data_IF_454603411607
#
_entry.id   IF_454603411607
#
_cell.length_a   1.000
_cell.length_b   1.000
_cell.length_c   1.000
_cell.angle_alpha   90.00
_cell.angle_beta   90.00
_cell.angle_gamma   90.00
#
_symmetry.space_group_name_H-M   'P 1'
#
loop_
_entity.id
_entity.type
_entity.pdbx_description
1 polymer ?
#
# COMPACT_ATOMS: atom_id res chain seq x y z
N UNK A 1 -9.51 24.31 1.44
CA UNK A 1 -8.38 23.59 2.33
C UNK A 1 -9.07 22.28 1.54
N UNK A 2 -8.05 21.35 0.90
CA UNK A 2 -8.38 20.50 -0.13
C UNK A 2 -8.20 19.17 0.88
N UNK A 3 -8.96 18.48 0.42
CA UNK A 3 -9.26 17.12 1.62
C UNK A 3 -8.16 15.91 0.92
N UNK A 4 -7.81 16.29 -0.57
CA UNK A 4 -6.66 15.47 -0.66
C UNK A 4 -5.43 15.44 -0.59
N UNK A 5 -4.83 16.59 0.50
CA UNK A 5 -3.64 16.90 0.98
C UNK A 5 -3.05 15.60 2.15
N UNK A 6 -4.40 15.76 2.97
CA UNK A 6 -4.44 14.22 4.36
C UNK A 6 -4.49 12.83 3.43
N UNK A 7 -4.91 12.48 2.10
CA UNK A 7 -5.05 11.20 1.29
C UNK A 7 -3.32 11.10 1.31
N UNK A 8 -2.74 12.06 1.06
CA UNK A 8 -1.11 11.58 0.44
C UNK A 8 -0.21 11.29 1.92
N UNK A 9 -0.76 11.53 3.37
CA UNK A 9 0.09 11.37 4.12
C UNK A 9 0.07 9.90 4.96
N UNK A 10 -1.26 8.86 5.16
CA UNK A 10 -1.36 7.94 5.65
C UNK A 10 -1.22 6.71 4.77
N UNK A 11 -0.26 7.10 3.23
CA UNK A 11 0.47 5.71 2.74
C UNK A 11 1.65 5.10 3.10
N UNK A 12 2.32 5.98 4.20
CA UNK A 12 3.63 5.72 4.65
C UNK A 12 3.90 4.53 5.61
N UNK A 13 3.10 3.96 5.71
CA UNK A 13 3.09 2.60 6.67
C UNK A 13 3.32 1.29 5.80
N UNK A 14 4.75 1.21 4.74
CA UNK A 14 5.38 -0.12 4.51
C UNK A 14 7.02 -0.37 5.02
N UNK A 15 6.32 -1.14 6.28
CA UNK A 15 7.88 -1.45 6.75
C UNK A 15 8.26 -2.28 5.42
N UNK A 16 9.55 -2.20 5.22
CA UNK A 16 10.34 -2.65 3.80
C UNK A 16 10.58 -4.60 4.80
N UNK A 17 9.81 -5.24 4.14
CA UNK A 17 9.51 -6.81 4.11
C UNK A 17 11.05 -7.00 3.42
N UNK A 18 11.86 -7.39 4.68
CA UNK A 18 13.00 -8.41 4.40
C UNK A 18 12.90 -9.48 3.88
N UNK A 19 12.93 -9.91 2.77
CA UNK A 19 12.97 -11.11 1.54
C UNK A 19 13.86 -11.39 2.55
N UNK A 20 13.62 -12.45 3.36
CA UNK A 20 14.27 -13.95 3.29
C UNK A 20 15.17 -14.88 2.22
N UNK A 21 16.72 -14.28 2.07
CA UNK A 21 17.04 -14.96 1.35
C UNK A 21 17.20 -16.27 1.31
N UNK A 22 16.44 -17.32 0.96
CA UNK A 22 16.95 -18.29 0.54
C UNK A 22 17.94 -18.47 -0.32
N UNK A 23 18.59 -19.62 0.33
CA UNK A 23 19.94 -20.44 -0.76
C UNK A 23 19.32 -21.04 -1.91
N UNK A 24 19.23 -20.29 -2.94
CA UNK A 24 18.83 -20.87 -4.37
C UNK A 24 19.73 -22.42 -4.65
N UNK A 25 18.87 -22.89 -4.16
CA UNK A 25 19.85 -24.52 -5.05
C UNK A 25 19.46 -24.38 -6.36
N UNK A 26 20.73 -24.79 -7.02
CA UNK A 26 20.29 -24.78 -8.38
C UNK A 26 20.02 -26.19 -9.46
N UNK A 27 18.90 -26.21 -9.40
CA UNK A 27 18.17 -27.31 -10.01
C UNK A 27 18.95 -27.16 -11.79
N UNK A 28 18.94 -28.58 -12.17
CA UNK A 28 19.66 -29.16 -13.00
C UNK A 28 18.99 -28.73 -14.29
N UNK A 29 19.07 -27.91 -15.20
CA UNK A 29 18.71 -27.42 -16.90
C UNK A 29 19.58 -26.83 -17.31
N UNK A 30 20.13 -26.65 -18.05
CA UNK A 30 20.67 -26.30 -19.34
C UNK A 30 21.86 -25.84 -18.10
N UNK A 31 23.37 -25.89 -18.48
CA UNK A 31 24.23 -25.04 -18.15
C UNK A 31 24.71 -23.76 -18.17
N UNK A 32 24.66 -22.94 -17.23
CA UNK A 32 24.34 -21.88 -17.26
C UNK A 32 25.67 -21.09 -17.90
N UNK A 33 25.22 -20.16 -19.17
CA UNK A 33 27.02 -19.37 -19.11
C UNK A 33 27.37 -18.65 -18.26
N UNK A 34 28.77 -19.71 -17.89
CA UNK A 34 29.59 -19.06 -16.70
C UNK A 34 29.98 -17.78 -17.09
N UNK A 35 30.02 -17.15 -17.67
CA UNK A 35 30.32 -15.58 -18.28
C UNK A 35 29.27 -14.71 -17.35
N UNK A 36 27.63 -15.04 -17.73
CA UNK A 36 26.54 -14.44 -16.93
C UNK A 36 26.30 -14.78 -15.58
N UNK A 37 26.29 -15.71 -15.03
CA UNK A 37 26.57 -16.43 -13.71
C UNK A 37 27.40 -15.80 -12.68
N UNK A 38 28.48 -16.24 -13.25
CA UNK A 38 29.89 -15.07 -12.61
C UNK A 38 29.95 -14.24 -12.36
N UNK A 39 29.15 -13.29 -13.03
CA UNK A 39 29.10 -11.77 -12.51
C UNK A 39 27.66 -11.12 -12.03
N UNK A 40 26.95 -11.86 -12.40
CA UNK A 40 25.66 -11.82 -12.15
C UNK A 40 25.14 -12.54 -10.38
N UNK A 41 25.67 -13.79 -10.27
CA UNK A 41 24.94 -14.21 -8.61
C UNK A 41 25.79 -13.22 -7.31
N UNK A 42 26.87 -12.51 -7.37
CA UNK A 42 27.53 -11.97 -6.66
C UNK A 42 26.87 -10.56 -6.16
N UNK A 43 26.27 -9.79 -7.23
CA UNK A 43 25.29 -8.52 -7.51
C UNK A 43 23.99 -9.28 -6.72
N UNK A 44 23.07 -10.27 -7.23
CA UNK A 44 21.60 -10.85 -6.72
C UNK A 44 22.46 -10.66 -5.18
N UNK A 45 23.10 -12.19 -4.59
CA UNK A 45 23.45 -11.69 -3.26
C UNK A 45 23.41 -11.04 -2.81
N UNK A 46 24.00 -9.79 -2.95
CA UNK A 46 24.12 -8.09 -2.46
C UNK A 46 22.60 -7.62 -2.00
N UNK A 47 22.36 -7.74 -3.79
CA UNK A 47 20.87 -7.18 -3.26
C UNK A 47 19.74 -7.94 -2.43
N UNK A 48 19.57 -9.45 -2.30
CA UNK A 48 18.60 -9.71 -1.26
C UNK A 48 19.02 -10.74 -0.11
N UNK A 49 20.72 -9.96 0.20
CA UNK A 49 21.14 -10.64 1.47
C UNK A 49 20.74 -9.77 2.66
N UNK A 50 20.39 -10.18 3.62
CA UNK A 50 19.94 -9.56 5.18
C UNK A 50 21.08 -8.37 5.55
N UNK A 51 20.76 -7.42 5.52
CA UNK A 51 21.99 -6.21 6.02
C UNK A 51 22.56 -5.85 5.09
N UNK A 52 22.62 -6.50 3.75
CA UNK A 52 22.97 -5.80 2.25
C UNK A 52 22.84 -4.49 2.09
N UNK A 53 24.36 -3.72 1.95
CA UNK A 53 24.31 -2.02 1.86
C UNK A 53 25.14 -2.15 0.70
N UNK A 54 24.05 -1.32 -0.40
CA UNK A 54 25.13 -0.71 -1.99
C UNK A 54 24.68 0.55 -2.19
N UNK A 55 25.43 0.60 -3.34
CA UNK A 55 25.36 2.24 -3.73
C UNK A 55 24.14 1.73 -4.67
N UNK A 56 22.89 1.90 -4.72
CA UNK A 56 22.16 1.80 -5.62
C UNK A 56 21.83 2.38 -7.18
N UNK A 57 23.24 3.49 -7.42
CA UNK A 57 23.62 4.07 -8.65
C UNK A 57 24.89 2.73 -9.21
N UNK A 58 25.83 2.41 -8.51
CA UNK A 58 26.74 1.66 -9.11
C UNK A 58 25.85 0.08 -9.26
N UNK A 59 25.25 -0.34 -8.35
CA UNK A 59 24.43 -1.66 -8.66
C UNK A 59 23.54 -1.75 -9.74
N UNK A 60 22.95 -0.41 -9.99
CA UNK A 60 22.00 -0.15 -11.03
C UNK A 60 22.86 -0.07 -12.56
N UNK A 61 24.03 0.27 -12.51
CA UNK A 61 24.63 0.18 -13.67
C UNK A 61 25.56 -0.92 -13.79
N UNK A 62 25.91 -2.25 -13.11
CA UNK A 62 25.97 -3.28 -12.92
C UNK A 62 25.65 -3.77 -13.61
N UNK A 63 24.25 -4.01 -12.88
CA UNK A 63 23.12 -4.92 -13.85
C UNK A 63 22.63 -4.59 -15.59
N UNK A 64 22.75 -3.37 -15.37
CA UNK A 64 22.86 -3.13 -16.83
C UNK A 64 23.77 -3.24 -17.57
N UNK A 65 25.24 -2.99 -17.21
CA UNK A 65 25.76 -3.87 -17.84
C UNK A 65 25.83 -5.56 -18.32
N UNK A 66 24.88 -6.35 -17.86
CA UNK A 66 24.58 -7.79 -18.24
C UNK A 66 23.69 -7.41 -19.30
N UNK A 67 22.71 -6.82 -19.62
CA UNK A 67 22.26 -7.38 -19.93
C UNK A 67 22.72 -7.25 -22.00
N UNK A 68 23.38 -6.60 -22.19
CA UNK A 68 24.20 -7.59 -23.24
C UNK A 68 24.24 -9.57 -23.69
N UNK A 69 24.49 -9.67 -22.22
CA UNK A 69 24.72 -11.26 -21.92
C UNK A 69 23.74 -12.22 -22.30
N UNK A 70 22.29 -11.62 -22.04
CA UNK A 70 21.09 -12.14 -22.18
C UNK A 70 20.96 -13.00 -23.65
N UNK A 71 21.59 -11.95 -24.54
CA UNK A 71 21.73 -12.52 -25.65
C UNK A 71 22.67 -13.65 -25.90
N UNK A 72 23.64 -14.24 -25.15
CA UNK A 72 24.31 -15.26 -25.40
C UNK A 72 23.57 -16.90 -25.77
N UNK A 73 24.08 -17.48 -26.30
CA UNK A 73 24.22 -18.81 -26.43
C UNK A 73 24.13 -19.11 -24.65
N UNK A 74 23.02 -20.26 -24.22
CA UNK A 74 23.47 -20.98 -23.11
C UNK A 74 22.59 -20.21 -21.82
N UNK A 75 21.89 -18.68 -22.03
CA UNK A 75 21.50 -17.61 -21.37
C UNK A 75 19.87 -18.37 -21.48
N UNK A 76 19.00 -18.49 -20.02
CA UNK A 76 17.69 -19.12 -19.80
C UNK A 76 16.72 -18.32 -19.64
N UNK A 77 15.15 -18.11 -20.11
CA UNK A 77 14.49 -17.37 -19.75
C UNK A 77 14.30 -17.56 -18.25
N UNK A 78 14.69 -17.81 -17.01
CA UNK A 78 15.21 -17.76 -15.71
C UNK A 78 16.09 -17.00 -15.90
N UNK A 79 17.34 -16.38 -16.23
CA UNK A 79 18.53 -15.53 -16.15
C UNK A 79 18.02 -14.43 -16.24
N UNK A 80 17.00 -14.33 -17.30
CA UNK A 80 16.52 -12.76 -17.92
C UNK A 80 15.77 -12.48 -16.63
N UNK A 81 14.51 -13.25 -16.23
CA UNK A 81 13.68 -12.75 -15.14
C UNK A 81 14.56 -12.62 -13.61
N UNK A 82 15.65 -13.19 -13.20
CA UNK A 82 16.03 -12.91 -12.05
C UNK A 82 16.74 -11.26 -12.44
N UNK A 83 17.67 -11.24 -13.59
CA UNK A 83 17.88 -10.06 -13.51
C UNK A 83 17.64 -8.56 -13.80
N UNK A 84 16.19 -8.87 -14.20
CA UNK A 84 15.11 -8.10 -14.09
C UNK A 84 14.70 -7.82 -12.61
N UNK A 85 13.92 -8.61 -12.29
CA UNK A 85 13.60 -8.87 -11.10
C UNK A 85 14.84 -7.82 -10.21
N UNK A 86 16.17 -8.55 -10.28
CA UNK A 86 16.84 -7.74 -9.49
C UNK A 86 16.95 -5.92 -9.46
N UNK A 87 17.13 -5.68 -10.77
CA UNK A 87 16.77 -4.37 -11.59
C UNK A 87 15.48 -3.69 -11.26
N UNK A 88 14.51 -4.13 -11.07
CA UNK A 88 13.14 -4.00 -10.31
C UNK A 88 13.19 -3.42 -8.57
N UNK A 89 13.78 -4.69 -7.98
CA UNK A 89 14.40 -4.04 -6.63
C UNK A 89 15.50 -3.41 -6.41
N UNK A 90 16.40 -2.63 -7.10
CA UNK A 90 17.20 -1.88 -7.20
C UNK A 90 16.32 -0.57 -7.30
N UNK A 91 15.67 -0.21 -8.34
CA UNK A 91 15.64 0.96 -8.67
C UNK A 91 14.02 1.41 -7.92
N UNK A 92 13.41 0.51 -7.12
CA UNK A 92 12.53 0.75 -6.37
C UNK A 92 12.60 1.11 -5.12
N UNK A 93 14.04 0.62 -4.18
CA UNK A 93 14.72 1.34 -3.40
C UNK A 93 15.60 2.76 -3.43
N UNK A 94 15.53 2.87 -4.62
CA UNK A 94 16.02 4.07 -5.32
C UNK A 94 14.74 4.77 -5.65
N UNK A 95 13.69 4.87 -5.26
CA UNK A 95 12.48 5.78 -5.80
C UNK A 95 12.42 5.73 -7.18
N UNK A 96 12.51 5.13 -7.94
CA UNK A 96 12.49 5.31 -9.36
C UNK A 96 11.77 4.31 -9.45
N UNK A 97 10.11 4.32 -9.47
CA UNK A 97 9.15 3.52 -9.73
C UNK A 97 8.78 3.03 -11.27
N UNK A 98 8.66 4.36 -11.90
CA UNK A 98 9.16 4.18 -13.27
C UNK A 98 9.51 3.16 -14.26
N UNK A 99 10.98 2.93 -13.65
CA UNK A 99 11.60 2.31 -14.02
C UNK A 99 11.80 0.46 -13.31
N UNK A 100 11.25 0.85 -12.10
CA UNK A 100 11.19 -0.72 -11.30
C UNK A 100 10.05 -1.08 -12.09
N UNK A 101 8.96 -0.37 -12.29
CA UNK A 101 8.21 -1.09 -13.03
C UNK A 101 7.63 -1.49 -14.37
N UNK A 102 8.60 -0.57 -15.40
CA UNK A 102 9.27 -1.02 -16.23
C UNK A 102 9.72 -2.46 -16.60
N UNK A 103 11.10 -2.86 -15.53
CA UNK A 103 12.36 -3.74 -15.31
C UNK A 103 10.89 -5.20 -14.66
N UNK A 104 9.84 -4.40 -13.68
CA UNK A 104 9.25 -5.90 -13.15
C UNK A 104 8.28 -6.47 -14.45
N UNK A 105 7.86 -5.48 -15.69
CA UNK A 105 6.71 -5.91 -16.69
C UNK A 105 7.97 -6.43 -17.79
N UNK A 106 9.36 -6.28 -17.74
CA UNK A 106 10.60 -6.98 -18.55
C UNK A 106 10.60 -8.56 -18.08
N UNK A 107 10.69 -8.48 -16.67
CA UNK A 107 10.99 -9.64 -16.20
C UNK A 107 9.45 -10.72 -16.40
N UNK A 108 8.16 -10.68 -16.20
CA UNK A 108 7.02 -11.12 -16.14
C UNK A 108 6.83 -11.67 -17.60
N UNK A 109 8.09 -10.71 -18.59
CA UNK A 109 7.57 -11.31 -19.87
C UNK A 109 8.49 -12.32 -20.33
N UNK A 110 9.39 -12.01 -19.77
CA UNK A 110 10.98 -13.28 -20.05
C UNK A 110 10.42 -14.27 -19.50
N UNK A 111 9.60 -14.73 -18.34
CA UNK A 111 9.07 -15.93 -17.94
C UNK A 111 7.60 -15.71 -17.11
N UNK A 112 6.81 -16.01 -18.42
CA UNK A 112 5.30 -15.15 -18.33
C UNK A 112 4.51 -16.48 -17.96
N UNK A 113 5.20 -17.72 -18.02
CA UNK A 113 4.07 -18.78 -17.32
C UNK A 113 4.14 -19.26 -15.76
N UNK A 114 2.59 -19.60 -14.85
CA UNK A 114 3.55 -19.59 -13.45
C UNK A 114 4.17 -20.42 -13.50
N UNK A 115 5.26 -20.83 -12.44
CA UNK A 115 6.20 -21.42 -11.98
C UNK A 115 5.93 -22.47 -10.90
N UNK A 116 6.70 -24.08 -11.29
CA UNK A 116 6.18 -24.81 -10.08
C UNK A 116 7.79 -24.44 -9.14
N UNK A 117 8.24 -23.92 -9.44
CA UNK A 117 9.73 -23.68 -8.14
C UNK A 117 9.05 -22.62 -7.41
N UNK A 118 8.72 -23.00 -5.98
CA UNK A 118 7.96 -21.72 -5.25
C UNK A 118 9.12 -21.03 -5.22
N UNK A 119 9.95 -20.64 -5.28
CA UNK A 119 10.95 -19.21 -5.16
C UNK A 119 10.24 -17.98 -6.28
N UNK A 120 10.95 -19.19 -7.85
CA UNK A 120 10.43 -18.34 -9.01
C UNK A 120 8.59 -17.90 -8.75
N UNK A 121 8.09 -18.63 -8.62
CA UNK A 121 6.66 -18.41 -8.11
C UNK A 121 6.49 -17.17 -7.12
N UNK A 122 7.19 -17.44 -6.01
CA UNK A 122 7.22 -16.08 -4.86
C UNK A 122 7.78 -14.81 -6.01
N UNK A 123 8.58 -15.01 -6.58
CA UNK A 123 9.38 -13.69 -7.41
C UNK A 123 8.45 -13.19 -8.49
N UNK A 124 7.48 -14.07 -8.94
CA UNK A 124 6.66 -13.81 -9.89
C UNK A 124 5.06 -12.84 -9.14
N UNK A 125 4.92 -13.46 -8.04
CA UNK A 125 3.73 -12.77 -7.22
C UNK A 125 4.40 -11.36 -6.73
N UNK A 126 5.55 -11.49 -5.91
CA UNK A 126 6.35 -10.55 -6.04
C UNK A 126 6.34 -9.28 -6.74
N UNK A 127 6.90 -9.44 -8.08
CA UNK A 127 6.45 -8.42 -8.63
C UNK A 127 5.40 -7.85 -9.25
N UNK A 128 4.34 -8.77 -9.76
CA UNK A 128 3.56 -8.22 -9.42
C UNK A 128 2.25 -7.61 -8.86
N UNK A 129 2.96 -8.34 -7.67
CA UNK A 129 1.90 -7.33 -6.41
C UNK A 129 2.54 -6.04 -6.18
N UNK A 130 3.96 -6.03 -6.06
CA UNK A 130 4.83 -4.58 -6.22
C UNK A 130 4.66 -3.75 -7.12
N UNK A 131 4.68 -3.89 -8.54
CA UNK A 131 4.58 -3.61 -9.77
C UNK A 131 3.11 -2.55 -9.49
N UNK A 132 2.16 -2.92 -8.97
CA UNK A 132 0.77 -2.21 -8.60
C UNK A 132 1.35 -0.87 -8.06
N UNK A 133 1.88 -0.83 -6.52
CA UNK A 133 2.36 0.59 -5.89
C UNK A 133 3.55 1.36 -7.08
N UNK A 134 4.45 0.69 -7.58
CA UNK A 134 5.15 1.30 -8.87
C UNK A 134 4.60 2.08 -9.97
N UNK A 135 3.31 1.65 -10.69
CA UNK A 135 2.62 1.85 -11.39
C UNK A 135 1.69 3.00 -11.25
N UNK A 136 1.22 2.95 -9.48
CA UNK A 136 0.66 4.15 -8.52
C UNK A 136 1.56 5.31 -8.38
N UNK A 137 2.45 5.17 -8.24
CA UNK A 137 3.43 5.87 -7.91
C UNK A 137 4.38 6.91 -9.05
N UNK A 138 3.97 5.91 -9.82
CA UNK A 138 4.18 6.53 -11.35
C UNK A 138 3.24 7.52 -12.11
N UNK A 139 2.21 7.36 -11.90
CA UNK A 139 0.86 7.67 -12.24
C UNK A 139 0.16 7.14 -13.22
N UNK A 140 0.41 6.04 -13.25
CA UNK A 140 0.10 4.94 -14.27
C UNK A 140 -1.57 4.07 -13.20
N UNK A 141 -2.21 4.93 -12.77
CA UNK A 141 -3.37 4.03 -12.35
C UNK A 141 -4.13 3.15 -12.43
N UNK A 142 -4.20 3.78 -14.36
CA UNK A 142 -5.24 2.78 -15.06
C UNK A 142 -4.48 0.71 -15.04
N UNK A 143 -3.14 1.28 -15.14
CA UNK A 143 -2.06 -0.01 -15.63
C UNK A 143 -1.94 -1.19 -14.10
N UNK A 144 -1.91 0.25 -12.94
CA UNK A 144 -2.35 -0.64 -12.24
C UNK A 144 -3.36 -1.51 -11.48
N UNK A 145 -4.14 -0.40 -11.46
CA UNK A 145 -5.61 -1.23 -11.78
C UNK A 145 -6.24 -2.48 -12.32
N UNK A 146 -5.52 -2.42 -13.72
CA UNK A 146 -5.36 -4.13 -14.48
C UNK A 146 -4.31 -5.17 -13.55
N UNK A 147 -3.55 -4.70 -12.94
CA UNK A 147 -2.80 -5.30 -12.17
C UNK A 147 -3.07 -6.27 -11.20
N UNK A 148 -4.02 -4.91 -10.08
CA UNK A 148 -5.28 -5.76 -9.08
C UNK A 148 -6.24 -6.20 -9.87
N UNK A 149 -6.82 -6.32 -10.64
CA UNK A 149 -7.80 -6.99 -11.29
C UNK A 149 -7.02 -8.13 -11.60
N UNK A 150 -6.01 -9.01 -12.32
CA UNK A 150 -5.71 -10.08 -12.60
C UNK A 150 -4.98 -10.46 -11.27
N UNK A 151 -4.60 -9.91 -10.14
CA UNK A 151 -4.56 -10.61 -9.08
C UNK A 151 -5.32 -11.31 -7.92
N UNK A 152 -6.40 -10.58 -8.12
CA UNK A 152 -7.96 -10.90 -7.69
C UNK A 152 -8.41 -12.14 -7.90
N UNK A 153 -8.59 -12.04 -9.64
CA UNK A 153 -8.91 -13.43 -10.17
C UNK A 153 -8.05 -15.03 -9.68
N UNK A 154 -7.04 -14.50 -9.30
CA UNK A 154 -6.01 -15.51 -9.00
C UNK A 154 -6.48 -15.49 -7.28
N UNK A 155 -6.78 -14.65 -6.54
CA UNK A 155 -6.60 -14.56 -4.89
C UNK A 155 -8.04 -13.69 -4.61
N UNK A 156 -8.90 -14.61 -4.89
CA UNK A 156 -10.46 -14.11 -4.44
C UNK A 156 -10.70 -13.90 -2.92
N UNK A 157 -10.92 -12.69 -2.14
CA UNK A 157 -11.31 -12.35 -0.84
C UNK A 157 -12.03 -13.44 -0.21
N UNK A 158 -12.85 -14.36 -0.86
CA UNK A 158 -13.26 -15.24 -0.44
C UNK A 158 -12.76 -16.65 0.56
N UNK A 159 -11.24 -17.18 -0.42
CA UNK A 159 -10.49 -17.31 0.42
C UNK A 159 -9.79 -16.92 2.03
N UNK A 160 -9.82 -15.69 2.44
CA UNK A 160 -9.31 -15.49 3.52
C UNK A 160 -10.46 -15.73 4.41
N UNK A 161 -11.97 -15.42 4.19
CA UNK A 161 -13.09 -15.46 4.98
C UNK A 161 -13.62 -16.94 5.51
N UNK A 162 -12.95 -18.00 4.70
CA UNK A 162 -12.75 -19.48 4.92
C UNK A 162 -12.27 -20.16 5.89
N UNK A 163 -11.45 -18.75 6.30
CA UNK A 163 -10.18 -19.54 7.11
C UNK A 163 -10.67 -19.29 8.60
N UNK A 164 -10.20 -20.01 9.61
CA UNK A 164 -9.87 -19.71 11.23
C UNK A 164 -9.19 -18.80 11.36
N UNK A 165 -9.85 -17.92 12.55
CA UNK A 165 -9.04 -16.57 12.65
C UNK A 165 -7.88 -16.84 13.21
N UNK A 166 -7.44 -17.54 13.37
CA UNK A 166 -5.83 -18.07 13.80
C UNK A 166 -5.00 -18.13 13.01
N UNK A 167 -5.50 -18.95 11.52
CA UNK A 167 -4.66 -18.27 10.60
C UNK A 167 -4.80 -17.65 9.50
N UNK A 168 -6.01 -16.76 9.97
CA UNK A 168 -6.56 -15.71 8.64
C UNK A 168 -5.62 -14.28 8.86
N UNK A 169 -5.27 -14.24 10.29
CA UNK A 169 -4.37 -12.97 10.50
C UNK A 169 -3.01 -13.12 11.09
N UNK A 170 -2.39 -14.63 10.93
CA UNK A 170 -1.14 -14.86 11.74
C UNK A 170 0.01 -13.70 10.92
N UNK A 171 0.75 -12.97 11.59
CA UNK A 171 2.01 -11.89 11.14
C UNK A 171 2.51 -12.92 11.15
N UNK A 172 2.94 -13.56 12.22
CA UNK A 172 4.25 -14.02 12.92
C UNK A 172 4.55 -15.43 11.88
N UNK A 173 3.79 -15.93 10.96
CA UNK A 173 4.02 -16.81 10.12
C UNK A 173 5.36 -16.08 8.87
N UNK A 174 6.43 -15.79 9.81
CA UNK A 174 7.73 -15.65 9.04
C UNK A 174 7.35 -17.29 7.62
N UNK A 175 7.18 -16.59 6.30
CA UNK A 175 7.15 -17.63 5.40
C UNK A 175 8.23 -18.85 5.65
N UNK A 176 7.89 -19.42 6.91
CA UNK A 176 8.67 -20.61 7.23
C UNK A 176 8.95 -21.91 6.02
N UNK A 177 8.06 -21.32 5.12
CA UNK A 177 7.79 -21.97 3.73
C UNK A 177 7.79 -21.16 2.80
N UNK A 178 8.20 -20.87 1.86
CA UNK A 178 7.88 -20.25 0.58
C UNK A 178 6.35 -20.65 -0.24
N UNK A 179 5.77 -21.68 0.68
CA UNK A 179 4.85 -22.32 0.07
C UNK A 179 3.50 -21.59 0.57
N UNK A 180 3.67 -21.00 1.36
CA UNK A 180 2.07 -20.14 2.27
C UNK A 180 2.00 -18.29 1.61
N UNK A 181 2.67 -18.52 0.67
CA UNK A 181 2.30 -17.03 0.07
C UNK A 181 1.50 -17.49 -1.12
N UNK A 182 0.39 -16.19 -1.44
CA UNK A 182 0.36 -14.52 -1.19
C UNK A 182 0.02 -15.18 0.66
N UNK A 183 0.09 -14.33 1.41
CA UNK A 183 -0.03 -13.97 2.62
C UNK A 183 -1.54 -13.56 2.97
N UNK A 184 -2.33 -13.90 3.70
CA UNK A 184 -3.76 -12.87 3.65
C UNK A 184 -3.47 -11.75 3.96
N UNK A 185 -2.65 -11.17 4.42
CA UNK A 185 -2.36 -9.41 4.34
C UNK A 185 -1.53 -8.60 2.93
N UNK A 186 -1.48 -9.76 2.15
CA UNK A 186 -0.60 -9.62 0.53
C UNK A 186 -2.05 -9.39 0.05
N UNK A 187 -3.22 -10.38 -0.08
CA UNK A 187 -3.99 -10.24 -0.34
C UNK A 187 -5.25 -9.30 -0.33
N UNK A 188 -5.74 -8.62 0.86
CA UNK A 188 -5.97 -7.85 1.43
C UNK A 188 -5.69 -6.32 0.71
N UNK A 189 -3.89 -6.52 0.88
CA UNK A 189 -3.43 -5.04 0.22
C UNK A 189 -3.59 -4.92 -1.16
N UNK A 190 -4.41 -6.14 -2.04
CA UNK A 190 -4.44 -6.06 -3.51
C UNK A 190 -6.02 -5.54 -3.35
N UNK A 191 -6.94 -5.82 -2.76
CA UNK A 191 -8.37 -5.15 -2.28
C UNK A 191 -8.21 -3.94 -2.05
N UNK A 192 -7.61 -3.56 -0.70
CA UNK A 192 -6.85 -1.56 -0.69
C UNK A 192 -7.08 -1.00 -2.36
N UNK A 193 -5.71 -1.39 -2.71
CA UNK A 193 -5.11 -0.92 -3.81
C UNK A 193 -6.76 -1.12 -4.91
N UNK A 194 -7.06 -1.70 -4.76
CA UNK A 194 -8.65 -1.72 -5.94
C UNK A 194 -8.88 -0.29 -5.42
N UNK A 195 -9.68 -0.08 -4.16
CA UNK A 195 -10.34 1.37 -3.34
C UNK A 195 -9.41 2.72 -3.84
N UNK A 196 -8.01 2.77 -3.29
CA UNK A 196 -7.39 3.09 -3.42
C UNK A 196 -7.26 3.75 -5.18
N UNK A 197 -6.96 2.94 -6.13
CA UNK A 197 -6.51 3.32 -7.77
C UNK A 197 -8.11 3.71 -8.53
N UNK A 198 -9.25 3.18 -7.98
CA UNK A 198 -10.26 3.59 -8.36
C UNK A 198 -10.77 4.74 -8.21
N UNK A 199 -9.95 5.03 -7.10
CA UNK A 199 -10.27 6.98 -6.35
C UNK A 199 -9.28 7.76 -7.02
N UNK A 200 -8.09 7.49 -7.13
CA UNK A 200 -7.38 8.20 -8.72
C UNK A 200 -7.36 8.50 -9.79
N UNK A 201 -8.48 7.61 -9.97
CA UNK A 201 -9.10 7.47 -11.53
C UNK A 201 -10.36 7.93 -11.69
N UNK A 202 -10.78 9.24 -10.34
CA UNK A 202 -12.33 9.88 -10.69
C UNK A 202 -13.33 8.43 -10.56
N UNK A 203 -13.22 7.61 -10.61
CA UNK A 203 -14.52 6.25 -10.33
C UNK A 203 -14.99 6.34 -8.93
N UNK A 204 -15.28 7.29 -8.34
CA UNK A 204 -15.73 7.14 -6.75
C UNK A 204 -17.14 6.03 -6.36
N UNK A 205 -17.57 6.14 -7.22
CA UNK A 205 -18.22 4.92 -6.84
C UNK A 205 -18.23 3.67 -6.95
N UNK A 206 -17.72 3.22 -7.94
CA UNK A 206 -16.92 2.14 -8.22
C UNK A 206 -15.47 1.81 -6.60
N UNK A 207 -14.76 3.19 -6.69
CA UNK A 207 -13.76 3.44 -5.56
C UNK A 207 -14.65 2.98 -4.13
N UNK A 208 -15.90 3.46 -3.89
CA UNK A 208 -16.72 3.42 -2.65
C UNK A 208 -17.12 2.41 -2.41
N UNK A 209 -18.00 0.95 -3.53
CA UNK A 209 -18.42 -0.38 -3.83
C UNK A 209 -16.54 -0.94 -3.27
N UNK A 210 -15.80 -1.38 -3.95
CA UNK A 210 -14.64 -2.05 -3.62
C UNK A 210 -14.38 -1.72 -2.36
N UNK A 211 -14.38 -0.73 -1.51
CA UNK A 211 -13.52 -0.64 -0.22
C UNK A 211 -15.09 -0.97 0.76
N UNK A 212 -16.18 -0.67 0.89
CA UNK A 212 -17.45 -1.06 1.19
C UNK A 212 -17.44 -3.13 1.30
N UNK A 213 -16.93 -3.54 -0.07
CA UNK A 213 -16.54 -5.12 0.10
C UNK A 213 -15.57 -5.46 0.72
N UNK A 214 -14.37 -4.82 1.19
CA UNK A 214 -13.69 -5.03 2.29
C UNK A 214 -14.01 -5.06 3.65
N UNK A 215 -14.84 -3.52 3.74
CA UNK A 215 -15.43 -3.65 5.30
C UNK A 215 -15.46 -4.46 6.08
N UNK A 216 -16.42 -5.58 6.09
CA UNK A 216 -16.83 -6.93 6.90
C UNK A 216 -15.83 -7.25 7.25
N UNK A 217 -14.54 -7.71 6.25
CA UNK A 217 -13.24 -8.28 6.29
C UNK A 217 -12.47 -7.19 7.78
N UNK A 218 -12.14 -6.11 7.25
CA UNK A 218 -11.53 -5.13 8.24
C UNK A 218 -12.28 -5.40 9.94
N UNK A 219 -13.26 -4.94 9.80
CA UNK A 219 -14.33 -4.93 10.94
C UNK A 219 -14.10 -6.71 11.80
N UNK A 220 -14.12 -7.72 10.98
CA UNK A 220 -13.45 -9.25 11.78
C UNK A 220 -12.15 -8.98 12.30
N UNK A 221 -11.13 -8.64 11.68
CA UNK A 221 -9.83 -8.57 11.71
C UNK A 221 -9.51 -7.61 13.04
N UNK A 222 -10.58 -6.23 13.01
CA UNK A 222 -10.09 -5.35 14.03
C UNK A 222 -10.86 -6.06 15.54
N UNK A 223 -12.03 -7.01 15.46
CA UNK A 223 -12.23 -7.77 16.11
C UNK A 223 -11.31 -9.28 16.95
N UNK A 224 -10.91 -9.67 16.03
CA UNK A 224 -10.15 -11.12 16.27
C UNK A 224 -9.21 -10.78 16.92
N UNK A 225 -8.23 -8.91 16.36
CA UNK A 225 -6.46 -8.86 16.31
C UNK A 225 -6.58 -7.57 16.85
N UNK A 226 -7.74 -6.95 17.61
CA UNK A 226 -7.44 -5.55 18.01
C UNK A 226 -6.58 -4.82 17.27
N UNK A 227 -6.47 -4.90 15.47
CA UNK A 227 -5.36 -3.93 14.57
C UNK A 227 -6.24 -3.38 13.96
N UNK A 228 -6.28 -1.90 14.02
CA UNK A 228 -6.58 -1.15 13.84
C UNK A 228 -6.43 -0.15 12.32
N UNK A 229 -5.36 -0.71 11.78
CA UNK A 229 -4.56 -0.31 10.72
C UNK A 229 -5.58 0.00 9.44
N UNK A 230 -6.28 -1.73 9.40
CA UNK A 230 -6.94 -1.88 7.90
C UNK A 230 -8.40 -1.31 8.25
N UNK A 231 -8.96 -1.35 9.35
CA UNK A 231 -10.17 -0.50 9.03
C UNK A 231 -10.34 1.03 9.10
N UNK A 232 -9.15 1.46 10.12
CA UNK A 232 -9.14 2.77 9.48
C UNK A 232 -9.16 3.45 8.31
N UNK A 233 -8.53 2.67 7.49
CA UNK A 233 -8.06 2.80 5.99
C UNK A 233 -9.46 2.99 5.25
N UNK A 234 -10.00 1.72 5.38
CA UNK A 234 -11.02 1.28 4.54
C UNK A 234 -12.27 2.78 4.94
N UNK A 235 -12.30 3.01 6.38
CA UNK A 235 -13.24 4.05 6.75
C UNK A 235 -12.80 5.14 6.02
N UNK A 236 -11.68 5.40 5.78
CA UNK A 236 -11.26 6.77 5.06
C UNK A 236 -11.30 6.48 3.87
N UNK A 237 -11.41 5.44 3.37
CA UNK A 237 -11.51 5.81 1.88
C UNK A 237 -12.84 5.46 1.40
N UNK A 238 -13.78 4.88 2.60
CA UNK A 238 -15.42 5.31 2.14
C UNK A 238 -15.83 6.64 2.35
N UNK A 239 -15.53 7.22 3.29
CA UNK A 239 -15.92 8.70 3.67
C UNK A 239 -15.33 9.27 2.94
N UNK A 240 -14.12 9.39 2.14
CA UNK A 240 -14.01 10.46 1.14
C UNK A 240 -14.42 10.01 -0.55
N UNK A 241 -14.19 8.49 -0.89
CA UNK A 241 -15.69 8.29 -2.06
C UNK A 241 -16.77 8.99 -1.78
N UNK A 242 -17.53 8.84 -0.47
CA UNK A 242 -19.23 9.35 -0.32
C UNK A 242 -19.17 11.24 -0.10
N UNK A 243 -17.93 11.44 0.07
CA UNK A 243 -17.62 13.46 0.14
C UNK A 243 -17.80 13.58 -1.48
N UNK A 244 -16.85 12.60 -2.35
CA UNK A 244 -17.01 13.07 -3.76
C UNK A 244 -18.18 12.97 -4.63
N UNK A 245 -18.71 11.97 -4.15
CA UNK A 245 -20.12 11.79 -4.31
C UNK A 245 -21.17 12.76 -4.54
N UNK A 246 -21.15 13.63 -3.26
CA UNK A 246 -22.09 14.28 -2.67
C UNK A 246 -22.89 13.73 -1.80
N UNK A 247 -21.67 12.58 -1.28
CA UNK A 247 -23.17 11.72 0.24
C UNK A 247 -22.66 12.17 1.26
N UNK A 248 -22.69 13.39 2.02
CA UNK A 248 -22.07 14.00 2.77
C UNK A 248 -22.45 13.51 4.33
N UNK A 249 -23.43 12.57 4.50
CA UNK A 249 -24.75 12.61 5.17
C UNK A 249 -23.64 10.68 5.55
N UNK A 250 -23.34 9.93 4.81
CA UNK A 250 -22.80 8.86 4.78
C UNK A 250 -21.31 8.83 5.17
N UNK A 251 -21.07 9.91 4.22
CA UNK A 251 -19.28 10.28 5.17
C UNK A 251 -18.92 10.61 6.05
N UNK A 252 -20.27 11.30 6.88
CA UNK A 252 -20.00 12.23 8.38
C UNK A 252 -20.05 10.02 9.33
N UNK A 253 -20.90 9.21 8.82
CA UNK A 253 -21.51 8.49 9.23
C UNK A 253 -20.12 7.57 9.83
N UNK A 254 -19.13 7.44 8.30
CA UNK A 254 -18.20 6.53 8.40
C UNK A 254 -17.03 7.05 9.30
N UNK A 255 -16.78 8.81 9.19
CA UNK A 255 -15.71 8.83 10.08
C UNK A 255 -15.97 9.34 11.60
N UNK A 256 -17.73 9.51 12.03
CA UNK A 256 -17.78 9.03 13.14
C UNK A 256 -17.66 7.61 13.54
N UNK A 257 -18.08 6.36 13.10
CA UNK A 257 -17.49 5.53 13.44
C UNK A 257 -16.12 5.42 13.51
N UNK A 258 -14.93 5.60 12.40
CA UNK A 258 -13.51 6.06 12.74
C UNK A 258 -13.37 5.95 14.03
N UNK A 259 -14.13 7.20 14.17
CA UNK A 259 -13.46 8.11 15.43
C UNK A 259 -13.73 7.42 16.40
N UNK A 260 -14.84 6.40 16.58
CA UNK A 260 -15.44 5.47 17.79
C UNK A 260 -14.40 4.71 18.08
N UNK A 261 -14.21 3.87 16.77
CA UNK A 261 -13.32 3.00 16.76
C UNK A 261 -11.49 3.46 17.32
N UNK A 262 -11.28 4.64 16.86
CA UNK A 262 -9.66 5.35 17.76
C UNK A 262 -9.65 6.11 18.95
N UNK A 263 -10.33 5.94 19.28
CA UNK A 263 -11.18 6.44 20.56
C UNK A 263 -11.15 5.05 21.60
N UNK A 264 -11.53 4.15 21.44
CA UNK A 264 -11.41 3.09 22.23
C UNK A 264 -10.38 2.61 22.07
N UNK A 265 -9.51 2.74 21.09
CA UNK A 265 -8.32 1.99 20.96
C UNK A 265 -6.89 3.10 21.03
N UNK A 266 -7.21 4.36 21.88
CA UNK A 266 -6.58 5.27 22.09
C UNK A 266 -5.04 5.58 20.96
N UNK A 267 -5.62 5.24 19.55
CA UNK A 267 -4.97 6.29 18.67
C UNK A 267 -5.37 7.17 18.31
N UNK A 268 -4.45 8.28 18.71
CA UNK A 268 -4.32 9.76 19.37
C UNK A 268 -4.28 10.14 18.20
N UNK A 269 -3.74 9.94 17.29
CA UNK A 269 -3.62 10.29 15.91
C UNK A 269 -4.49 10.02 14.89
N UNK A 270 -5.49 9.15 14.95
CA UNK A 270 -6.46 8.86 14.19
C UNK A 270 -7.93 9.70 14.87
N UNK A 271 -7.94 9.91 16.05
CA UNK A 271 -8.78 10.52 16.63
C UNK A 271 -8.61 12.08 16.41
N UNK A 272 -7.79 12.79 16.56
CA UNK A 272 -7.30 13.98 15.51
C UNK A 272 -7.43 14.15 14.24
N UNK A 273 -7.32 13.36 13.64
CA UNK A 273 -7.39 13.35 11.99
C UNK A 273 -9.30 13.45 11.93
N UNK A 274 -10.04 12.45 12.96
CA UNK A 274 -11.62 12.21 12.61
C UNK A 274 -12.03 13.70 12.92
N UNK A 275 -11.80 13.94 14.28
CA UNK A 275 -12.45 15.59 14.62
C UNK A 275 -12.04 16.56 13.83
N UNK A 276 -10.95 16.53 13.13
CA UNK A 276 -10.65 17.63 11.65
C UNK A 276 -11.74 17.12 10.36
N UNK A 277 -11.75 16.37 10.26
CA UNK A 277 -12.70 15.90 9.10
C UNK A 277 -14.12 16.09 9.27
N UNK A 278 -14.48 15.62 10.34
CA UNK A 278 -16.07 16.17 10.81
C UNK A 278 -16.18 17.61 11.00
N UNK A 279 -15.32 18.63 11.24
CA UNK A 279 -15.33 19.63 11.30
C UNK A 279 -15.27 20.49 9.81
N UNK A 280 -14.56 19.79 8.84
CA UNK A 280 -14.58 20.51 7.65
C UNK A 280 -15.99 20.00 6.95
N UNK A 281 -16.26 18.95 7.11
CA UNK A 281 -17.72 18.27 6.81
C UNK A 281 -18.52 18.77 6.89
N UNK A 282 -19.03 19.37 8.53
CA UNK A 282 -20.05 20.05 8.39
C UNK A 282 -20.20 21.89 8.27
N UNK A 283 -18.88 22.31 8.17
CA UNK A 283 -18.47 23.27 7.85
C UNK A 283 -19.13 23.92 5.61
N UNK A 284 -18.29 22.56 5.59
CA UNK A 284 -18.96 22.24 3.55
C UNK A 284 -20.34 22.12 3.76
N UNK A 285 -20.88 21.73 4.36
CA UNK A 285 -22.73 21.43 4.67
C UNK A 285 -23.11 22.97 5.48
N UNK A 286 -22.54 23.78 5.46
CA UNK A 286 -22.75 25.02 6.17
C UNK A 286 -23.45 24.72 7.80
N UNK A 287 -23.56 23.82 8.15
CA UNK A 287 -23.52 23.62 9.72
C UNK A 287 -21.98 23.98 10.71
N UNK A 288 -22.28 25.28 10.76
CA UNK A 288 -21.51 26.18 11.58
C UNK A 288 -21.59 26.10 12.65
N UNK A 289 -22.74 26.21 13.59
CA UNK A 289 -22.78 25.38 15.00
C UNK A 289 -22.25 23.52 14.87
N UNK A 290 -22.39 23.42 14.09
CA UNK A 290 -21.66 21.57 13.93
C UNK A 290 -20.53 21.63 14.06
N UNK A 291 -19.28 22.22 13.12
CA UNK A 291 -18.23 22.58 13.17
C UNK A 291 -17.82 22.82 13.97
N UNK A 292 -18.57 24.07 14.92
CA UNK A 292 -17.60 24.50 16.16
C UNK A 292 -17.60 23.45 17.05
N UNK A 293 -18.54 22.69 17.00
CA UNK A 293 -18.69 21.75 18.13
C UNK A 293 -17.72 21.02 18.22
N UNK A 294 -17.23 19.95 17.10
CA UNK A 294 -16.49 19.21 16.98
C UNK A 294 -15.13 20.00 16.85
N UNK A 295 -15.02 20.77 16.49
CA UNK A 295 -13.47 21.72 16.83
C UNK A 295 -13.17 22.17 18.43
N UNK A 296 -14.60 22.34 19.19
CA UNK A 296 -14.58 22.48 20.58
C UNK A 296 -14.06 20.72 21.16
N UNK A 297 -14.60 19.82 20.64
CA UNK A 297 -14.15 18.22 21.02
C UNK A 297 -12.96 17.96 21.23
N UNK A 298 -12.36 18.47 19.79
CA UNK A 298 -10.93 18.27 19.24
C UNK A 298 -9.99 19.05 20.01
N UNK A 299 -10.25 20.34 20.67
CA UNK A 299 -9.78 20.96 22.12
C UNK A 299 -9.48 20.31 22.68
N UNK A 300 -10.98 19.80 23.59
CA UNK A 300 -11.03 19.30 24.55
C UNK A 300 -10.46 17.99 24.69
N UNK A 301 -10.06 17.53 23.67
CA UNK A 301 -9.56 16.36 23.46
C UNK A 301 -7.64 16.22 23.59
N UNK A 302 -7.53 17.08 22.70
CA UNK A 302 -6.05 17.73 22.92
C UNK A 302 -5.37 18.33 24.30
N UNK A 303 -5.98 18.86 25.26
CA UNK A 303 -5.91 19.47 26.69
C UNK A 303 -6.04 17.94 27.31
N UNK A 304 -7.29 16.86 27.30
CA UNK A 304 -6.96 15.72 27.98
C UNK A 304 -5.29 14.96 27.80
N UNK A 305 -5.06 15.07 26.67
CA UNK A 305 -3.69 14.62 26.26
C UNK A 305 -3.01 14.89 26.58
N UNK A 306 -2.81 16.45 26.86
CA UNK A 306 -1.81 16.96 27.04
C UNK A 306 -1.05 17.61 25.60
N UNK A 307 -1.19 17.43 24.92
CA UNK A 307 -0.91 17.42 23.31
C UNK A 307 -0.89 19.24 23.28
N UNK A 308 -0.05 20.10 22.98
CA UNK A 308 0.11 21.48 22.77
C UNK A 308 0.76 21.91 21.85
N UNK A 309 0.86 20.79 20.38
CA UNK A 309 0.77 20.73 19.00
C UNK A 309 -0.93 20.84 18.64
N UNK A 310 -1.05 19.84 19.42
CA UNK A 310 -2.47 20.04 18.57
C UNK A 310 -3.61 20.95 19.43
N UNK A 311 -3.36 21.31 20.50
CA UNK A 311 -4.03 22.73 21.30
C UNK A 311 -3.73 24.09 20.67
N UNK A 312 -2.46 24.13 19.79
CA UNK A 312 -1.91 25.47 19.04
C UNK A 312 -2.66 25.06 17.56
N UNK A 313 -2.90 24.05 16.75
CA UNK A 313 -3.58 23.59 15.87
C UNK A 313 -5.11 23.87 15.92
N UNK A 314 -5.60 24.00 16.90
CA UNK A 314 -7.18 24.16 17.35
C UNK A 314 -7.69 25.37 17.20
N UNK A 315 -6.92 26.16 17.84
CA UNK A 315 -6.69 27.66 17.79
C UNK A 315 -6.70 28.47 16.46
N UNK A 316 -5.57 27.96 15.57
CA UNK A 316 -5.55 28.24 14.50
C UNK A 316 -6.97 27.87 13.51
N UNK A 317 -7.58 26.40 13.76
CA UNK A 317 -8.56 26.00 12.92
C UNK A 317 -10.06 27.09 13.34
N UNK A 318 -9.69 27.59 14.75
CA UNK A 318 -10.63 28.24 14.76
C UNK A 318 -10.54 29.52 14.33
N UNK A 319 -9.69 30.47 14.51
CA UNK A 319 -9.21 31.76 13.98
C UNK A 319 -10.02 31.84 12.21
N UNK A 320 -9.20 30.36 11.62
CA UNK A 320 -9.52 30.24 10.38
C UNK A 320 -11.08 30.03 9.86
N UNK A 321 -12.25 29.71 10.94
CA UNK A 321 -13.22 28.91 11.29
C UNK A 321 -14.17 30.67 11.33
N UNK A 322 -13.65 31.35 11.54
CA UNK A 322 -13.97 32.88 12.37
C UNK A 322 -13.68 33.73 10.62
N UNK A 323 -12.47 33.72 10.55
CA UNK A 323 -12.74 34.58 9.07
C UNK A 323 -13.43 34.69 8.02
N UNK A 324 -13.23 33.00 7.42
CA UNK A 324 -14.72 32.85 6.40
C UNK A 324 -16.15 33.52 6.92
N UNK A 325 -16.46 32.83 8.45
CA UNK A 325 -17.57 33.52 8.88
C UNK A 325 -17.81 34.99 8.60
N UNK A 326 -16.77 35.84 8.92
CA UNK A 326 -17.03 37.36 8.74
C UNK A 326 -16.89 38.02 7.46
N UNK A 327 -16.57 37.01 6.01
CA UNK A 327 -16.56 37.55 5.22
C UNK A 327 -15.32 38.39 4.79
N UNK A 328 -14.63 38.35 5.38
CA UNK A 328 -12.95 39.16 5.31
C UNK A 328 -12.40 38.04 4.72
N UNK A 329 -12.24 38.29 3.30
CA UNK A 329 -10.95 37.60 2.59
C UNK A 329 -9.74 38.38 2.73
N UNK A 330 -8.45 38.02 3.04
CA UNK A 330 -7.50 39.44 3.25
C UNK A 330 -7.10 39.46 1.78
#
# INVERSE_FOLDING_TARGET
MDLNMLARRTARGFQALAVAAASMSLGAAAKPDAGFQTRFAPLYSTVFSEGGSFSGRAMSADLQALEPLLKKPGVVARDAFRLYYTQASVYARRGMSKEAAKAASTALTALPAPQTDPELSYAQFFLRYSSIRWLADAGQHAAALKQVKALQAQYPLQQIAGLPAEMRWDESAKPARALDFPSQMQILGIYEDEGYLLHELGRFREARQANERLLPVARERLNDMGKLQQIRGVLTNIAQNCYELGDLKQAGAYLQERLQIAQTAQDHASVYDSYFQLMVLAHEQKQEPQARQWLARYEQYALDQKDSEQQTRTRELLAELEQRTTGHRP
#
